data_IF_821374769387
#
_entry.id   IF_821374769387
#
_cell.length_a   1.000
_cell.length_b   1.000
_cell.length_c   1.000
_cell.angle_alpha   90.00
_cell.angle_beta   90.00
_cell.angle_gamma   90.00
#
_symmetry.space_group_name_H-M   'P 1'
#
loop_
_entity.id
_entity.type
_entity.pdbx_description
1 polymer ?
#
# COMPACT_ATOMS: atom_id res chain seq x y z
N UNK A 1 -39.51 16.26 -34.26
CA UNK A 1 -39.37 15.09 -33.25
C UNK A 1 -37.83 15.33 -33.20
N UNK A 2 -38.01 15.58 -31.95
CA UNK A 2 -36.22 16.02 -31.12
C UNK A 2 -35.60 14.56 -30.91
N UNK A 3 -34.57 14.21 -31.62
CA UNK A 3 -33.55 13.18 -31.61
C UNK A 3 -32.97 12.98 -29.81
N UNK A 4 -33.39 12.53 -29.10
CA UNK A 4 -32.14 12.27 -27.67
C UNK A 4 -31.04 11.77 -28.14
N UNK A 5 -30.09 12.22 -27.80
CA UNK A 5 -28.82 12.09 -27.60
C UNK A 5 -28.42 11.04 -26.44
N UNK A 6 -27.36 9.62 -26.71
CA UNK A 6 -27.82 8.59 -25.75
C UNK A 6 -26.15 9.52 -24.57
N UNK A 7 -26.82 10.10 -23.25
CA UNK A 7 -26.28 10.46 -22.13
C UNK A 7 -24.66 9.70 -22.02
N UNK A 8 -23.01 10.17 -22.74
CA UNK A 8 -22.52 9.23 -22.55
C UNK A 8 -22.29 9.35 -20.42
N UNK A 9 -21.94 7.99 -20.10
CA UNK A 9 -21.59 7.94 -18.77
C UNK A 9 -19.98 9.03 -18.57
N UNK A 10 -19.94 9.88 -18.03
CA UNK A 10 -18.65 10.48 -17.30
C UNK A 10 -17.67 9.70 -16.77
N UNK A 11 -16.08 9.77 -16.93
CA UNK A 11 -15.53 8.51 -16.41
C UNK A 11 -15.70 8.72 -15.07
N UNK A 12 -16.29 9.48 -14.25
CA UNK A 12 -16.69 9.67 -13.20
C UNK A 12 -17.52 8.79 -12.11
N UNK A 13 -18.16 7.75 -12.67
CA UNK A 13 -18.92 6.83 -12.09
C UNK A 13 -18.26 5.48 -12.05
N UNK A 14 -17.18 5.43 -11.63
CA UNK A 14 -16.92 4.15 -11.14
C UNK A 14 -16.50 4.02 -9.79
N UNK A 15 -18.00 3.64 -9.46
CA UNK A 15 -18.48 3.06 -7.82
C UNK A 15 -17.83 1.87 -7.53
N UNK A 16 -16.72 1.31 -8.10
CA UNK A 16 -16.28 -0.02 -7.76
C UNK A 16 -14.88 0.24 -5.97
N UNK A 17 -14.83 -1.00 -5.65
CA UNK A 17 -13.53 -1.17 -4.98
C UNK A 17 -12.42 -0.30 -5.10
N UNK A 18 -12.16 0.82 -4.70
CA UNK A 18 -10.54 1.27 -5.38
C UNK A 18 -9.26 0.42 -4.74
N UNK A 19 -8.42 -0.02 -5.76
CA UNK A 19 -7.39 -0.42 -5.30
C UNK A 19 -6.18 0.59 -4.05
N UNK A 20 -5.37 -0.22 -3.46
CA UNK A 20 -4.83 0.58 -2.10
C UNK A 20 -3.43 0.25 -2.06
N UNK A 21 -2.85 1.44 -1.84
CA UNK A 21 -1.25 2.12 -2.40
C UNK A 21 -0.74 0.49 -1.42
N UNK A 22 0.54 0.38 -2.14
CA UNK A 22 1.67 -0.36 -1.59
C UNK A 22 3.15 0.47 -0.18
N UNK A 23 2.62 -0.11 0.72
CA UNK A 23 4.04 0.45 1.46
C UNK A 23 5.59 -0.93 1.62
N UNK A 24 6.48 -0.21 1.88
CA UNK A 24 7.48 -0.99 2.10
C UNK A 24 8.72 -0.13 2.60
N UNK A 25 9.23 -0.81 3.85
CA UNK A 25 10.85 -0.05 4.95
C UNK A 25 11.62 -1.51 5.20
N UNK A 26 13.03 -0.75 4.75
CA UNK A 26 14.01 -2.01 5.24
C UNK A 26 15.23 -0.90 6.20
N UNK A 27 15.52 -2.19 6.79
CA UNK A 27 16.94 -1.49 7.55
C UNK A 27 17.96 -3.19 7.50
N UNK A 28 18.61 -2.22 6.50
CA UNK A 28 19.85 -3.29 5.89
C UNK A 28 21.13 -2.89 6.22
N UNK A 29 21.87 -3.11 7.11
CA UNK A 29 23.38 -2.46 7.64
C UNK A 29 24.21 -3.56 6.64
N UNK A 30 24.93 -2.82 5.52
CA UNK A 30 25.60 -3.16 4.75
C UNK A 30 24.98 -3.31 3.31
N UNK A 31 23.80 -3.47 3.39
CA UNK A 31 22.96 -3.69 1.60
C UNK A 31 22.52 -2.42 1.21
N UNK A 32 22.65 -2.31 0.35
CA UNK A 32 21.76 -1.44 -0.42
C UNK A 32 20.40 -1.31 -0.50
N UNK A 33 19.69 -0.17 0.34
CA UNK A 33 18.18 -0.03 0.34
C UNK A 33 17.37 0.51 -0.68
N UNK A 34 17.98 1.17 -1.77
CA UNK A 34 17.52 1.30 -2.48
C UNK A 34 17.05 0.28 -3.60
N UNK A 35 18.14 -0.59 -3.72
CA UNK A 35 17.38 -1.72 -4.55
C UNK A 35 16.58 -2.76 -3.87
N UNK A 36 17.03 -2.87 -2.57
CA UNK A 36 15.86 -3.67 -1.74
C UNK A 36 14.35 -2.95 -1.67
N UNK A 37 14.57 -1.69 -1.64
CA UNK A 37 13.31 -0.87 -2.02
C UNK A 37 12.73 -1.04 -3.26
N UNK A 38 13.59 -0.89 -4.44
CA UNK A 38 13.09 -1.34 -5.49
C UNK A 38 12.37 -2.58 -5.69
N UNK A 39 13.20 -3.53 -5.88
CA UNK A 39 12.44 -5.06 -5.79
C UNK A 39 11.05 -5.43 -5.19
N UNK A 40 11.11 -4.87 -3.63
CA UNK A 40 10.05 -4.95 -2.88
C UNK A 40 8.37 -4.35 -3.01
N UNK A 41 8.92 -2.78 -4.11
CA UNK A 41 7.83 -2.18 -4.71
C UNK A 41 7.47 -2.71 -6.00
N UNK A 42 8.61 -3.34 -6.68
CA UNK A 42 7.82 -3.91 -7.88
C UNK A 42 7.14 -5.03 -7.32
N UNK A 43 7.33 -5.58 -6.58
CA UNK A 43 6.28 -7.01 -6.16
C UNK A 43 5.29 -6.67 -5.63
N UNK A 44 5.00 -5.58 -5.56
CA UNK A 44 3.92 -4.44 -4.71
C UNK A 44 3.26 -4.19 -5.84
N UNK A 45 3.91 -4.27 -6.96
CA UNK A 45 3.07 -2.94 -8.08
C UNK A 45 1.43 -3.05 -8.31
N UNK A 46 0.56 -4.05 -8.14
CA UNK A 46 -0.85 -4.53 -8.51
C UNK A 46 -1.18 -3.22 -7.07
N UNK A 47 -0.68 -3.13 -6.30
CA UNK A 47 -1.34 -2.17 -5.60
C UNK A 47 -1.38 -0.53 -5.65
N UNK A 48 -0.52 -0.32 -6.79
CA UNK A 48 -0.34 1.11 -6.98
C UNK A 48 0.23 0.72 -8.53
N UNK A 49 -0.06 1.91 -9.33
CA UNK A 49 0.02 1.78 -10.66
C UNK A 49 0.13 3.82 -11.61
N UNK A 50 0.19 4.72 -10.27
CA UNK A 50 -0.25 5.85 -10.71
C UNK A 50 1.34 6.97 -10.35
N UNK A 51 2.18 6.28 -9.50
CA UNK A 51 3.02 6.86 -9.14
C UNK A 51 4.15 5.41 -7.99
N UNK A 52 5.32 6.21 -8.02
CA UNK A 52 6.06 5.08 -7.49
C UNK A 52 7.47 6.01 -6.61
N UNK A 53 8.12 6.00 -5.54
CA UNK A 53 8.73 6.67 -4.99
C UNK A 53 9.47 5.72 -3.54
N UNK A 54 11.02 5.77 -3.15
CA UNK A 54 11.75 5.61 -2.01
C UNK A 54 12.33 6.88 -1.82
N UNK A 55 12.21 6.57 -0.27
CA UNK A 55 12.77 7.46 0.45
C UNK A 55 14.64 6.44 1.25
N UNK A 56 15.53 7.20 0.82
CA UNK A 56 17.11 6.31 1.77
C UNK A 56 17.42 6.94 2.60
N UNK A 57 18.03 6.70 3.25
CA UNK A 57 19.30 6.99 4.50
C UNK A 57 20.58 6.69 4.63
N UNK A 58 21.31 7.17 4.65
CA UNK A 58 22.66 7.09 4.81
C UNK A 58 23.11 6.73 6.39
N UNK A 59 22.27 7.33 7.04
CA UNK A 59 22.18 7.09 9.05
C UNK A 59 22.34 9.17 9.37
N UNK A 60 22.61 9.90 8.25
CA UNK A 60 22.63 11.03 8.40
C UNK A 60 21.34 12.15 7.89
N UNK A 61 21.44 11.79 6.73
CA UNK A 61 20.49 12.45 5.71
C UNK A 61 19.47 11.77 4.86
N UNK A 62 18.06 11.97 4.67
CA UNK A 62 17.42 11.22 3.98
C UNK A 62 17.26 12.36 2.56
N UNK A 63 17.18 10.90 1.44
CA UNK A 63 17.52 11.34 0.03
C UNK A 63 16.07 10.35 -0.40
N UNK A 64 15.25 11.78 -0.91
CA UNK A 64 13.62 10.83 -1.33
C UNK A 64 13.82 11.14 -3.00
N UNK A 65 12.90 10.44 -3.78
CA UNK A 65 13.21 10.10 -5.26
C UNK A 65 11.74 9.42 -5.49
N UNK A 66 11.09 10.40 -6.22
CA UNK A 66 9.50 9.45 -6.55
C UNK A 66 9.23 10.26 -7.93
N UNK A 67 8.08 9.67 -8.65
CA UNK A 67 8.07 9.81 -9.81
C UNK A 67 6.92 9.37 -10.41
N UNK A 68 6.03 10.08 -11.49
CA UNK A 68 4.63 9.53 -11.81
C UNK A 68 5.11 8.13 -12.46
N UNK A 69 3.89 6.96 -12.75
CA UNK A 69 4.34 6.10 -13.54
C UNK A 69 4.35 4.79 -12.36
N UNK A 70 4.71 3.82 -13.27
CA UNK A 70 5.33 2.48 -12.87
C UNK A 70 6.50 2.36 -12.10
N UNK A 71 7.04 1.34 -10.97
CA UNK A 71 8.15 1.36 -10.20
C UNK A 71 9.68 0.95 -11.25
N UNK A 72 9.25 0.42 -12.26
CA UNK A 72 10.21 0.24 -13.51
C UNK A 72 10.71 1.10 -14.28
N UNK A 73 9.34 2.07 -14.14
CA UNK A 73 9.51 3.47 -15.51
C UNK A 73 10.02 4.79 -14.67
N UNK A 74 9.48 4.64 -13.04
CA UNK A 74 10.24 5.50 -12.31
C UNK A 74 12.06 5.45 -11.95
N UNK A 75 12.27 4.05 -11.71
CA UNK A 75 13.80 4.00 -11.37
C UNK A 75 13.94 2.89 -12.25
N UNK A 76 14.87 3.33 -13.09
CA UNK A 76 16.34 3.11 -14.05
C UNK A 76 17.11 2.97 -13.44
N UNK A 77 18.28 2.13 -13.73
CA UNK A 77 19.75 1.55 -13.09
C UNK A 77 20.35 3.06 -12.88
N UNK A 78 20.38 3.90 -13.55
CA UNK A 78 21.00 4.98 -13.30
C UNK A 78 21.04 5.99 -11.98
N UNK A 79 18.94 6.02 -11.74
CA UNK A 79 18.10 6.77 -10.52
C UNK A 79 18.72 5.93 -10.11
N UNK A 80 18.56 4.75 -9.30
CA UNK A 80 18.94 3.75 -8.27
C UNK A 80 20.14 4.08 -7.77
N UNK A 81 21.14 4.05 -8.69
CA UNK A 81 22.70 4.30 -8.72
C UNK A 81 23.10 5.16 -7.24
N UNK A 82 21.90 6.29 -8.04
CA UNK A 82 22.10 7.90 -7.40
C UNK A 82 21.33 7.77 -5.92
N UNK A 83 21.20 6.64 -5.58
CA UNK A 83 20.48 6.87 -4.42
C UNK A 83 20.99 5.46 -3.64
N UNK A 84 21.93 5.92 -2.58
CA UNK A 84 22.86 5.40 -1.42
C UNK A 84 21.93 5.52 -0.07
N UNK A 85 22.33 4.00 0.47
CA UNK A 85 22.01 4.36 1.98
C UNK A 85 21.79 2.99 2.19
N UNK A 86 21.19 2.31 3.75
CA UNK A 86 20.93 1.54 4.47
C UNK A 86 20.26 1.11 5.06
N UNK A 87 19.31 1.94 5.35
CA UNK A 87 17.71 2.38 5.31
C UNK A 87 16.88 2.93 4.48
N UNK A 88 15.55 2.81 4.46
CA UNK A 88 14.85 3.23 3.58
C UNK A 88 13.53 2.74 3.56
N UNK A 89 12.59 3.54 3.03
CA UNK A 89 10.70 3.19 2.87
C UNK A 89 10.61 3.64 1.11
N UNK A 90 9.48 2.92 0.98
CA UNK A 90 9.00 2.87 -0.50
C UNK A 90 7.34 2.70 -0.40
N UNK A 91 6.70 3.64 -1.34
CA UNK A 91 5.30 3.43 -2.12
C UNK A 91 4.97 3.11 -3.31
N UNK A 92 4.35 2.44 -3.79
CA UNK A 92 3.45 2.32 -4.92
C UNK A 92 1.79 2.95 -4.63
N UNK A 93 1.64 4.21 -5.45
CA UNK A 93 0.50 4.87 -5.43
C UNK A 93 -0.46 4.52 -6.33
N UNK A 94 -2.26 3.91 -5.80
CA UNK A 94 -3.09 3.72 -6.06
C UNK A 94 -3.88 5.24 -5.77
N UNK A 95 -4.64 6.13 -6.83
CA UNK A 95 -5.28 7.27 -6.58
C UNK A 95 -6.99 6.93 -5.60
N UNK A 96 -6.43 6.89 -4.52
CA UNK A 96 -7.60 7.00 -3.71
C UNK A 96 -8.87 8.17 -3.51
N UNK A 97 -7.26 9.11 -2.57
CA UNK A 97 -7.86 10.58 -2.42
C UNK A 97 -6.85 11.43 -3.00
N UNK A 98 -7.18 12.56 -3.77
CA UNK A 98 -6.45 13.80 -3.88
C UNK A 98 -6.19 13.31 -5.46
N UNK A 99 -5.81 14.43 -6.11
CA UNK A 99 -5.65 14.37 -7.99
C UNK A 99 -4.37 13.28 -7.86
N UNK A 100 -4.13 12.25 -9.70
CA UNK A 100 -2.51 12.38 -9.73
C UNK A 100 -2.39 13.35 -10.07
N UNK A 101 -1.42 13.42 -9.05
CA UNK A 101 -0.48 14.46 -9.44
C UNK A 101 0.98 14.08 -8.92
N UNK A 102 1.99 14.68 -9.29
CA UNK A 102 3.30 14.50 -8.37
C UNK A 102 3.78 14.75 -7.12
N UNK A 103 2.79 16.45 -6.91
CA UNK A 103 2.87 16.78 -5.36
C UNK A 103 2.15 15.26 -3.98
N UNK A 104 1.16 14.40 -4.87
CA UNK A 104 0.38 13.81 -3.93
C UNK A 104 1.30 12.24 -4.28
N UNK A 105 2.52 12.21 -4.82
CA UNK A 105 3.08 11.02 -4.62
C UNK A 105 3.86 11.01 -3.57
N UNK A 106 4.22 9.37 -2.89
CA UNK A 106 4.65 9.10 -1.65
C UNK A 106 6.43 8.43 -2.01
N UNK A 107 7.17 8.54 -0.94
CA UNK A 107 6.69 8.80 0.56
C UNK A 107 6.63 10.56 0.60
N UNK A 108 5.87 10.87 1.29
CA UNK A 108 5.61 12.64 2.06
C UNK A 108 6.92 13.03 2.76
N UNK A 109 7.23 14.04 2.29
CA UNK A 109 8.75 14.56 3.48
C UNK A 109 8.70 15.65 3.94
N UNK A 110 9.29 15.57 5.40
CA UNK A 110 9.57 17.15 6.20
C UNK A 110 10.20 17.23 6.83
N UNK A 111 10.47 18.48 7.63
CA UNK A 111 11.82 18.72 8.14
C UNK A 111 11.12 19.35 9.57
N UNK A 112 11.78 19.02 10.39
CA UNK A 112 11.09 19.13 11.72
C UNK A 112 11.42 20.16 12.18
N UNK A 113 11.22 20.98 13.45
CA UNK A 113 11.38 22.19 14.11
C UNK A 113 12.92 23.02 14.32
N UNK A 114 13.36 21.22 14.40
CA UNK A 114 14.61 21.25 15.25
C UNK A 114 15.42 20.44 13.80
N UNK A 115 15.28 20.70 12.94
CA UNK A 115 16.07 20.15 11.70
C UNK A 115 16.17 18.95 11.14
N UNK A 116 15.35 18.21 11.36
CA UNK A 116 15.57 17.00 11.39
C UNK A 116 14.71 16.64 10.09
N UNK A 117 14.55 15.37 9.62
CA UNK A 117 14.00 14.63 8.25
C UNK A 117 13.02 13.95 8.52
N UNK A 118 12.22 13.45 8.04
CA UNK A 118 10.96 12.59 8.06
C UNK A 118 10.64 12.09 6.69
N UNK A 119 10.44 10.81 6.48
CA UNK A 119 9.81 10.10 5.18
C UNK A 119 8.48 9.72 5.87
N UNK A 120 7.24 9.47 5.05
CA UNK A 120 6.00 8.49 5.66
C UNK A 120 5.51 8.30 4.06
N UNK A 121 4.87 6.56 4.10
CA UNK A 121 4.52 6.14 3.24
C UNK A 121 3.62 5.60 4.05
N UNK A 122 2.15 6.20 3.50
CA UNK A 122 0.60 5.55 3.91
C UNK A 122 -0.38 4.46 2.61
N UNK A 123 -0.46 3.39 3.69
CA UNK A 123 -1.74 2.42 2.74
C UNK A 123 -2.94 2.93 3.58
N UNK A 124 -3.67 3.54 3.23
CA UNK A 124 -5.03 4.03 3.63
C UNK A 124 -5.80 4.62 3.49
N UNK A 125 -7.09 5.11 4.35
CA UNK A 125 -7.74 6.11 4.03
C UNK A 125 -7.99 6.57 5.39
N UNK A 126 -7.73 8.34 5.81
CA UNK A 126 -8.39 9.14 6.88
C UNK A 126 -9.73 9.73 6.73
N UNK A 127 -10.33 9.63 7.45
CA UNK A 127 -11.66 10.30 7.47
C UNK A 127 -12.08 11.11 8.11
N UNK A 128 -11.16 12.00 8.90
CA UNK A 128 -11.05 12.69 9.68
C UNK A 128 -10.19 14.00 9.25
N UNK A 129 -9.43 14.32 8.27
CA UNK A 129 -8.75 14.43 7.15
C UNK A 129 -8.76 16.46 7.53
N UNK A 130 -10.18 16.64 7.28
CA UNK A 130 -10.48 18.07 8.18
C UNK A 130 -10.19 18.51 9.71
N UNK A 131 -10.33 17.38 10.57
CA UNK A 131 -10.05 17.69 12.08
C UNK A 131 -8.65 17.82 12.15
N UNK A 132 -7.66 17.05 11.52
CA UNK A 132 -6.31 17.06 11.49
C UNK A 132 -5.83 17.93 10.76
N UNK A 133 -6.55 18.74 9.64
CA UNK A 133 -6.27 20.07 8.73
C UNK A 133 -6.48 21.05 10.03
N UNK A 134 -7.32 21.36 10.82
CA UNK A 134 -8.09 22.23 11.77
C UNK A 134 -6.45 21.98 13.27
N UNK A 135 -6.22 21.00 13.43
CA UNK A 135 -4.96 20.85 14.29
C UNK A 135 -3.61 21.08 14.02
N UNK A 136 -3.20 20.97 12.75
CA UNK A 136 -2.13 22.22 11.69
C UNK A 136 -2.63 23.57 11.59
N UNK A 137 -3.81 24.38 12.11
CA UNK A 137 -4.05 25.02 12.34
C UNK A 137 -4.54 25.72 10.31
N UNK A 138 -4.32 24.73 9.42
CA UNK A 138 -4.84 24.73 8.48
C UNK A 138 -6.36 25.09 8.02
N UNK A 139 -6.64 25.67 6.59
CA UNK A 139 -8.31 26.42 6.52
C UNK A 139 -8.80 24.55 5.95
N UNK A 140 -9.64 24.60 7.40
CA UNK A 140 -11.04 23.27 7.63
C UNK A 140 -11.75 23.17 6.79
N UNK A 141 -11.74 23.52 4.84
CA UNK A 141 -12.79 23.65 4.20
C UNK A 141 -12.53 22.35 3.06
N UNK A 142 -13.37 21.03 3.42
CA UNK A 142 -12.57 20.38 2.01
C UNK A 142 -13.44 20.91 0.74
N UNK A 143 -13.63 21.92 0.31
CA UNK A 143 -14.05 22.96 -1.13
C UNK A 143 -13.20 23.57 -1.24
N UNK A 144 -12.61 24.10 -0.62
CA UNK A 144 -11.31 25.22 -1.20
C UNK A 144 -10.67 25.17 -2.33
N UNK A 145 -10.37 25.67 -3.35
CA UNK A 145 -9.88 25.31 -4.53
C UNK A 145 -8.21 26.32 -4.71
N UNK A 146 -8.08 26.76 -3.10
CA UNK A 146 -6.90 27.39 -3.16
C UNK A 146 -5.71 26.11 -2.68
N UNK A 147 -4.40 26.15 -3.42
CA UNK A 147 -3.42 25.85 -3.08
C UNK A 147 -3.30 25.19 -2.12
N UNK A 148 -3.96 24.17 -1.42
CA UNK A 148 -3.14 23.49 0.08
C UNK A 148 -1.95 23.24 0.08
N UNK A 149 -1.31 23.52 1.38
CA UNK A 149 0.29 22.97 1.60
C UNK A 149 0.06 21.55 2.23
N UNK A 150 -0.81 20.93 1.88
CA UNK A 150 -1.02 19.55 2.41
C UNK A 150 -2.75 18.83 1.91
N UNK A 151 -3.02 18.54 0.62
CA UNK A 151 -3.40 18.08 -0.12
C UNK A 151 -4.15 16.77 0.18
N UNK A 152 -3.61 15.89 0.59
CA UNK A 152 -3.61 14.81 0.92
C UNK A 152 -3.91 14.10 2.10
N UNK A 153 -4.17 12.97 2.83
CA UNK A 153 -4.02 12.87 3.77
C UNK A 153 -2.48 12.59 4.81
N UNK A 154 -1.99 11.62 4.11
CA UNK A 154 -0.48 11.45 3.62
C UNK A 154 0.34 12.72 4.18
N UNK A 155 0.25 13.68 3.59
CA UNK A 155 0.50 15.08 4.10
C UNK A 155 0.20 15.63 4.91
N UNK A 156 -0.98 15.44 5.64
CA UNK A 156 -1.24 15.57 7.34
C UNK A 156 -0.81 15.43 8.09
N UNK A 157 -0.70 13.68 7.90
CA UNK A 157 0.16 13.12 9.00
C UNK A 157 2.14 13.36 8.98
N UNK A 158 2.42 13.43 7.55
CA UNK A 158 3.53 13.95 7.72
C UNK A 158 4.05 15.26 7.95
N UNK A 159 2.95 16.18 8.01
CA UNK A 159 3.09 17.45 8.93
C UNK A 159 2.69 17.29 10.48
N UNK A 160 2.09 16.56 11.20
CA UNK A 160 1.52 16.33 12.37
C UNK A 160 2.88 15.66 12.82
N UNK A 161 3.26 14.33 12.05
CA UNK A 161 4.77 14.21 12.77
C UNK A 161 5.99 14.95 13.07
N UNK A 162 5.77 15.63 12.19
CA UNK A 162 7.15 16.88 11.71
C UNK A 162 7.31 18.42 12.53
N UNK A 163 6.04 18.61 13.25
CA UNK A 163 5.52 19.70 14.11
C UNK A 163 5.79 18.75 15.45
N UNK A 164 5.42 17.47 15.74
CA UNK A 164 5.54 17.11 17.35
C UNK A 164 6.78 16.01 17.28
N UNK A 165 7.50 16.17 16.91
CA UNK A 165 9.46 15.40 16.93
C UNK A 165 9.64 15.97 17.47
N UNK A 166 9.83 17.02 18.43
CA UNK A 166 11.12 17.31 19.30
C UNK A 166 11.05 16.62 20.29
N UNK A 167 10.47 15.08 21.02
CA UNK A 167 10.68 14.65 21.94
C UNK A 167 10.98 13.62 21.67
N UNK A 168 10.37 12.73 20.64
CA UNK A 168 11.03 11.55 20.01
C UNK A 168 10.25 11.40 18.45
N UNK A 169 10.79 10.67 17.85
CA UNK A 169 9.85 10.51 16.81
C UNK A 169 8.76 9.42 16.79
N UNK A 170 9.00 8.38 17.81
CA UNK A 170 8.19 7.69 18.31
C UNK A 170 6.66 7.70 19.17
N UNK A 171 7.21 9.06 20.60
CA UNK A 171 6.01 9.82 20.88
C UNK A 171 5.19 10.29 19.71
N UNK A 172 5.87 10.87 18.87
CA UNK A 172 4.75 11.84 17.88
C UNK A 172 4.23 11.02 17.02
N UNK A 173 4.57 9.55 16.24
CA UNK A 173 4.05 8.43 15.84
C UNK A 173 2.59 8.03 16.47
N UNK A 174 2.70 8.24 17.72
CA UNK A 174 1.59 7.35 19.01
C UNK A 174 0.76 8.66 18.78
N UNK A 175 1.18 9.71 18.84
CA UNK A 175 0.41 11.06 18.97
C UNK A 175 -0.69 11.05 18.07
N UNK A 176 0.19 11.18 16.94
CA UNK A 176 -0.22 11.25 15.46
C UNK A 176 -1.41 10.43 15.33
N UNK A 177 -0.99 9.06 15.32
CA UNK A 177 -2.02 7.79 15.18
C UNK A 177 -3.56 7.72 16.17
N UNK A 178 -3.13 8.72 17.33
CA UNK A 178 -4.23 8.87 18.25
C UNK A 178 -4.81 9.71 17.65
N UNK A 179 -4.56 10.86 17.01
CA UNK A 179 -5.70 11.63 16.11
C UNK A 179 -6.52 11.04 15.32
N UNK A 180 -5.68 10.12 14.48
CA UNK A 180 -6.33 10.30 12.62
C UNK A 180 -7.29 9.06 13.52
N UNK A 181 -8.33 9.26 12.26
CA UNK A 181 -9.53 7.98 12.14
C UNK A 181 -9.35 7.46 10.97
N UNK A 182 -9.92 5.95 10.82
CA UNK A 182 -9.87 5.48 9.49
C UNK A 182 -8.88 4.36 9.70
N UNK A 183 -8.74 4.07 8.27
CA UNK A 183 -7.99 2.47 7.79
C UNK A 183 -6.53 3.39 7.75
N UNK A 184 -5.79 2.23 8.27
CA UNK A 184 -3.91 2.90 7.87
C UNK A 184 -2.92 1.93 8.17
N UNK A 185 -1.55 1.57 7.06
CA UNK A 185 -0.53 1.09 7.60
C UNK A 185 0.22 1.71 7.30
N UNK A 186 1.36 2.58 7.92
CA UNK A 186 2.72 3.44 7.76
C UNK A 186 3.60 2.63 7.39
N UNK A 187 4.58 3.18 6.99
CA UNK A 187 5.95 3.08 7.21
C UNK A 187 6.44 4.46 7.14
N UNK A 188 6.92 4.96 8.23
CA UNK A 188 7.91 5.98 8.79
C UNK A 188 9.74 6.08 8.58
N UNK A 189 10.09 6.96 8.85
CA UNK A 189 11.57 6.51 8.82
C UNK A 189 12.08 8.27 9.51
N UNK A 190 13.17 8.20 10.07
CA UNK A 190 14.02 9.56 10.54
C UNK A 190 15.49 9.30 9.82
N UNK A 191 16.18 9.66 10.10
CA UNK A 191 17.71 9.06 9.23
C UNK A 191 18.35 8.29 9.75
N UNK A 192 17.99 7.50 10.87
CA UNK A 192 18.72 5.75 11.58
C UNK A 192 17.48 4.81 12.17
N UNK A 193 16.46 5.50 12.06
CA UNK A 193 15.41 4.05 12.25
C UNK A 193 14.18 4.21 11.54
N UNK A 194 13.77 2.90 11.31
CA UNK A 194 12.51 2.55 10.35
C UNK A 194 11.38 2.45 10.97
N UNK A 195 9.95 2.51 10.33
CA UNK A 195 8.88 2.35 11.94
C UNK A 195 7.94 1.89 10.82
N UNK A 196 7.37 0.93 11.48
CA UNK A 196 5.79 0.27 10.59
C UNK A 196 4.63 0.58 12.27
N UNK A 197 3.83 0.90 11.41
CA UNK A 197 2.89 1.51 12.36
C UNK A 197 1.06 0.63 11.45
N UNK A 198 0.45 0.26 12.87
CA UNK A 198 -1.17 -0.55 12.01
C UNK A 198 -2.00 0.03 13.05
N UNK A 199 -3.17 1.04 12.31
CA UNK A 199 -4.23 1.13 12.92
C UNK A 199 -4.74 0.54 13.96
N UNK A 200 -5.87 0.78 14.64
CA UNK A 200 -6.44 -0.52 15.79
C UNK A 200 -7.27 -1.44 15.78
N UNK A 201 -8.11 -1.59 14.26
CA UNK A 201 -8.52 -2.70 13.71
C UNK A 201 -7.69 -2.82 13.12
N UNK A 202 -6.70 -2.92 12.35
CA UNK A 202 -5.31 -3.30 11.88
C UNK A 202 -6.34 -3.70 10.19
N UNK A 203 -7.14 -3.00 9.51
CA UNK A 203 -7.74 -2.86 8.50
C UNK A 203 -6.69 -3.00 7.18
N UNK A 204 -5.77 -2.76 7.25
CA UNK A 204 -4.64 -2.76 6.23
C UNK A 204 -3.36 -3.60 6.15
N UNK A 205 -3.28 -4.83 5.85
CA UNK A 205 -2.29 -5.81 5.84
C UNK A 205 -0.35 -5.01 6.24
N UNK A 206 -0.03 -5.31 6.77
CA UNK A 206 1.64 -4.75 6.90
C UNK A 206 1.91 -6.21 7.73
N UNK A 207 3.38 -6.51 7.26
CA UNK A 207 4.09 -7.95 7.39
C UNK A 207 5.46 -7.19 7.95
N UNK A 208 6.53 -8.02 8.95
CA UNK A 208 7.74 -8.09 9.00
C UNK A 208 8.59 -9.41 8.74
N UNK A 209 9.60 -8.65 8.01
CA UNK A 209 10.48 -9.53 7.18
C UNK A 209 12.14 -9.58 8.06
N UNK A 210 12.65 -10.84 7.76
CA UNK A 210 14.33 -10.11 8.22
C UNK A 210 15.08 -11.14 7.18
N UNK A 211 15.77 -10.22 6.60
CA UNK A 211 16.77 -10.78 6.19
C UNK A 211 18.23 -11.51 6.17
N UNK A 212 18.28 -12.35 5.25
CA UNK A 212 19.40 -13.75 5.60
C UNK A 212 20.52 -12.83 6.33
N UNK A 213 20.92 -11.69 5.88
CA UNK A 213 22.16 -11.34 6.01
C UNK A 213 22.46 -9.91 7.32
N UNK A 214 21.26 -9.92 7.82
CA UNK A 214 21.01 -9.22 9.31
C UNK A 214 20.27 -8.04 8.54
N UNK A 215 19.20 -7.05 9.79
CA UNK A 215 18.41 -6.27 9.47
C UNK A 215 17.28 -6.87 9.42
N UNK A 216 15.83 -5.87 8.71
CA UNK A 216 14.55 -6.24 8.47
C UNK A 216 13.92 -5.46 8.20
N UNK A 217 12.47 -6.11 7.09
CA UNK A 217 11.72 -5.33 6.52
C UNK A 217 10.54 -5.06 6.83
N UNK A 218 9.65 -4.53 5.99
CA UNK A 218 8.08 -3.93 6.41
C UNK A 218 7.57 -3.97 5.22
N UNK A 219 6.69 -4.68 4.99
CA UNK A 219 5.70 -4.63 3.74
C UNK A 219 4.29 -4.96 4.17
N UNK A 220 3.40 -4.35 3.22
CA UNK A 220 2.36 -4.18 3.05
C UNK A 220 1.77 -6.17 2.62
N UNK A 221 2.60 -6.34 2.21
CA UNK A 221 2.31 -7.83 1.40
C UNK A 221 3.43 -8.95 1.71
N UNK A 222 3.88 -10.07 1.30
CA UNK A 222 4.84 -11.03 2.04
C UNK A 222 5.21 -11.05 0.78
N UNK A 223 4.79 -11.31 -0.23
CA UNK A 223 5.85 -11.27 -1.92
C UNK A 223 7.29 -10.50 -1.64
N UNK A 224 6.64 -9.05 -1.06
CA UNK A 224 7.65 -8.23 -1.30
C UNK A 224 9.04 -8.65 -0.13
N UNK A 225 8.69 -9.46 0.68
CA UNK A 225 9.91 -10.03 1.64
C UNK A 225 10.40 -11.36 0.66
N UNK A 226 9.86 -12.05 -0.21
CA UNK A 226 10.04 -13.53 -1.12
C UNK A 226 10.85 -13.01 -1.93
N UNK A 227 10.23 -11.69 -2.82
CA UNK A 227 11.23 -11.12 -3.93
C UNK A 227 12.96 -11.01 -3.65
N UNK A 228 13.13 -10.52 -2.76
CA UNK A 228 14.03 -10.14 -1.54
C UNK A 228 15.31 -11.13 -0.36
N UNK A 229 14.43 -12.24 -0.81
CA UNK A 229 14.72 -13.55 -0.17
C UNK A 229 14.79 -13.45 1.35
N UNK A 230 13.99 -12.50 2.13
CA UNK A 230 13.18 -11.97 3.51
C UNK A 230 12.68 -13.02 4.10
N UNK A 231 12.83 -13.52 5.54
CA UNK A 231 11.77 -14.89 5.80
C UNK A 231 10.71 -13.70 6.19
N UNK A 232 9.76 -14.52 6.26
CA UNK A 232 8.97 -13.96 6.96
C UNK A 232 8.85 -14.41 8.71
N UNK A 233 8.55 -13.04 9.34
CA UNK A 233 8.56 -13.40 10.93
C UNK A 233 7.32 -13.23 11.66
N UNK A 234 6.75 -12.22 11.09
CA UNK A 234 4.87 -12.13 11.75
C UNK A 234 4.37 -11.15 10.76
N UNK A 235 3.11 -11.10 11.05
CA UNK A 235 2.68 -9.66 11.25
C UNK A 235 2.56 -8.61 11.93
N UNK A 236 2.76 -7.44 11.90
CA UNK A 236 2.36 -6.25 12.06
C UNK A 236 0.88 -6.70 13.07
N UNK A 237 0.82 -5.87 14.49
CA UNK A 237 -0.38 -6.23 15.23
C UNK A 237 -1.49 -4.83 15.15
N UNK A 238 -2.63 -4.99 15.19
CA UNK A 238 -3.73 -4.01 15.20
C UNK A 238 -3.42 -2.91 16.71
N UNK A 239 -2.91 -1.64 16.33
CA UNK A 239 -2.37 -0.75 17.18
C UNK A 239 -1.22 -1.18 17.90
N UNK A 240 -0.26 -1.92 16.89
CA UNK A 240 1.06 -1.80 17.39
C UNK A 240 2.40 -0.66 16.60
N UNK A 241 3.31 -0.14 16.97
CA UNK A 241 4.27 0.42 16.66
C UNK A 241 5.52 -0.03 16.31
N UNK A 242 6.22 -0.57 15.73
CA UNK A 242 7.80 -1.28 15.55
C UNK A 242 8.14 -0.26 14.84
N UNK A 243 9.64 -0.15 15.69
CA UNK A 243 10.53 0.93 15.47
C UNK A 243 11.81 -0.52 15.23
N UNK A 244 12.62 0.06 14.30
CA UNK A 244 14.04 -1.04 13.66
C UNK A 244 15.27 -0.01 13.69
N UNK A 245 15.81 -0.23 14.54
CA UNK A 245 17.13 0.92 13.93
C UNK A 245 19.07 -0.28 14.34
N UNK A 246 19.80 0.09 14.75
CA UNK A 246 21.02 -0.73 14.99
C UNK A 246 20.57 -1.21 16.29
N UNK A 247 19.83 -1.34 16.93
CA UNK A 247 19.75 -1.89 18.40
C UNK A 247 18.56 -3.08 17.80
N UNK A 248 18.06 -3.17 16.44
CA UNK A 248 17.05 -4.45 15.96
C UNK A 248 15.64 -3.69 16.19
N UNK A 249 14.86 -4.77 16.55
CA UNK A 249 13.34 -4.29 16.55
C UNK A 249 12.60 -3.85 17.44
N UNK A 250 12.08 -2.75 18.28
CA UNK A 250 11.10 -3.05 19.43
C UNK A 250 10.09 -2.97 18.54
N UNK A 251 9.28 -3.16 19.58
CA UNK A 251 7.44 -3.46 19.67
C UNK A 251 6.95 -2.23 20.31
N UNK A 252 5.85 -1.78 20.39
CA UNK A 252 4.91 -0.82 21.53
C UNK A 252 3.75 -1.16 20.88
N UNK A 253 2.87 -1.53 21.93
CA UNK A 253 1.22 -1.14 21.69
C UNK A 253 1.24 0.14 22.44
N UNK A 254 0.49 1.14 21.14
CA UNK A 254 0.02 2.76 21.01
C UNK A 254 -1.75 2.62 20.98
N UNK A 255 -2.09 1.58 20.70
CA UNK A 255 -3.83 1.07 20.76
C UNK A 255 -4.32 -0.10 21.06
N UNK A 256 -5.16 -0.37 22.17
CA UNK A 256 -5.76 -1.57 22.33
C UNK A 256 -6.78 -1.89 21.27
N UNK A 257 -6.17 -3.45 20.71
CA UNK A 257 -6.70 -3.99 19.30
C UNK A 257 -8.31 -4.25 19.52
N UNK A 258 -8.89 -3.45 17.93
CA UNK A 258 -10.30 -4.13 18.04
C UNK A 258 -10.26 -4.66 16.45
N UNK A 259 -9.89 -5.45 16.12
CA UNK A 259 -9.47 -6.10 14.51
C UNK A 259 -10.90 -6.18 13.77
N UNK A 260 -10.52 -5.73 13.03
CA UNK A 260 -11.12 -5.19 11.11
C UNK A 260 -11.15 -5.55 10.67
N UNK A 261 -9.68 -6.14 9.77
CA UNK A 261 -9.48 -7.23 8.55
C UNK A 261 -10.04 -6.63 7.55
N UNK A 262 -9.51 -5.99 6.37
CA UNK A 262 -10.17 -5.84 5.47
C UNK A 262 -10.45 -7.12 4.34
N UNK A 263 -11.82 -7.55 4.22
CA UNK A 263 -12.56 -8.51 3.15
C UNK A 263 -11.94 -8.38 1.83
N UNK A 264 -12.21 -7.21 1.41
CA UNK A 264 -11.35 -7.21 0.06
C UNK A 264 -10.09 -7.36 -0.27
N UNK A 265 -9.00 -7.37 0.43
CA UNK A 265 -8.20 -7.96 0.78
C UNK A 265 -7.87 -9.38 0.32
N UNK A 266 -8.52 -10.25 0.56
CA UNK A 266 -8.64 -11.91 0.02
C UNK A 266 -9.60 -11.40 -0.87
N UNK A 267 -10.91 -11.11 -1.07
CA UNK A 267 -11.32 -11.36 -2.07
C UNK A 267 -10.83 -10.17 -3.47
N UNK A 268 -10.29 -9.76 -3.50
CA UNK A 268 -9.48 -8.70 -5.12
C UNK A 268 -8.26 -8.39 -4.71
N UNK A 269 -7.92 -7.37 -4.10
CA UNK A 269 -6.87 -6.67 -3.55
C UNK A 269 -5.36 -7.18 -3.39
N UNK A 270 -4.97 -8.20 -2.62
CA UNK A 270 -3.75 -8.96 -2.13
C UNK A 270 -3.92 -9.86 -3.36
N UNK A 271 -2.45 -10.08 -3.38
CA UNK A 271 -1.53 -10.93 -4.15
C UNK A 271 -2.02 -12.59 -3.83
N UNK A 272 -2.68 -13.53 -4.94
CA UNK A 272 -2.98 -14.72 -4.22
C UNK A 272 -1.74 -15.47 -3.32
N UNK A 273 -0.52 -15.50 -3.65
CA UNK A 273 0.52 -15.91 -2.80
C UNK A 273 0.75 -14.93 -1.81
N UNK A 274 0.10 -13.88 -1.23
CA UNK A 274 0.30 -13.06 0.29
C UNK A 274 -0.43 -14.07 0.99
N UNK A 275 0.49 -14.40 2.24
CA UNK A 275 -0.16 -15.34 3.20
C UNK A 275 -0.47 -14.60 4.66
N UNK A 276 -1.49 -14.65 5.15
CA UNK A 276 -1.86 -14.33 6.49
C UNK A 276 -2.08 -15.13 7.55
N UNK A 277 -1.35 -15.55 8.74
CA UNK A 277 -1.13 -16.96 8.98
C UNK A 277 -0.95 -17.87 8.36
N UNK A 278 -1.31 -19.28 8.72
CA UNK A 278 -0.99 -20.42 7.86
C UNK A 278 -1.57 -20.02 6.23
N UNK A 279 -2.47 -19.35 5.63
CA UNK A 279 -3.50 -19.69 4.91
C UNK A 279 -3.24 -18.41 3.80
N UNK A 280 -2.57 -18.77 2.40
CA UNK A 280 -3.05 -17.47 1.58
C UNK A 280 -3.82 -17.31 1.14
N UNK A 281 -4.05 -16.33 0.28
CA UNK A 281 -5.34 -15.67 -0.25
C UNK A 281 -5.73 -16.57 -1.49
N UNK A 282 -4.54 -17.38 -1.97
CA UNK A 282 -5.97 -18.53 -2.94
C UNK A 282 -5.41 -19.59 -2.43
N UNK A 283 -5.20 -19.94 -1.23
CA UNK A 283 -5.71 -21.09 -0.35
C UNK A 283 -7.61 -20.44 -0.39
N UNK A 284 -7.83 -19.23 0.55
CA UNK A 284 -8.79 -18.46 0.85
C UNK A 284 -9.59 -18.63 -0.52
N UNK A 285 -9.56 -17.98 -1.19
CA UNK A 285 -9.94 -17.45 -2.59
C UNK A 285 -10.81 -19.48 -3.26
N UNK A 286 -10.02 -20.32 -3.33
CA UNK A 286 -10.61 -21.19 -3.46
C UNK A 286 -11.48 -22.07 -2.77
N UNK A 287 -11.59 -21.70 -1.42
CA UNK A 287 -12.34 -22.07 -0.33
C UNK A 287 -13.69 -21.22 -0.65
N UNK A 288 -13.80 -20.33 -1.09
CA UNK A 288 -14.97 -19.05 -1.16
C UNK A 288 -15.42 -20.23 -2.44
N UNK A 289 -14.80 -20.36 -3.34
CA UNK A 289 -14.71 -21.26 -4.26
C UNK A 289 -16.14 -22.52 -4.38
N UNK A 290 -15.57 -23.19 -3.31
CA UNK A 290 -16.17 -24.77 -2.62
C UNK A 290 -17.52 -23.94 -2.02
N UNK A 291 -16.99 -23.21 -1.27
CA UNK A 291 -18.65 -22.46 -0.40
C UNK A 291 -19.85 -21.80 -1.65
N UNK A 292 -19.40 -21.53 -2.72
CA UNK A 292 -19.90 -20.94 -3.78
C UNK A 292 -21.03 -22.40 -4.33
N UNK A 293 -20.18 -23.18 -4.25
CA UNK A 293 -20.85 -24.30 -5.08
C UNK A 293 -21.41 -24.67 -4.18
N UNK A 294 -21.71 -25.13 -2.63
CA UNK A 294 -22.61 -25.44 -1.91
C UNK A 294 -23.76 -24.68 -1.88
N UNK A 295 -23.81 -22.82 -1.62
CA UNK A 295 -24.87 -22.24 -1.73
C UNK A 295 -25.50 -21.49 -2.65
N UNK A 296 -25.02 -22.06 -4.06
CA UNK A 296 -25.81 -21.34 -5.42
C UNK A 296 -25.15 -22.76 -6.17
N UNK A 297 -25.57 -23.70 -6.05
CA UNK A 297 -25.34 -24.89 -6.74
C UNK A 297 -25.97 -24.51 -8.34
N UNK A 298 -25.68 -25.16 -9.30
CA UNK A 298 -25.97 -25.11 -10.54
C UNK A 298 -25.61 -26.10 -11.56
N UNK A 299 -26.46 -26.92 -12.40
CA UNK A 299 -26.54 -27.79 -13.74
C UNK A 299 -25.56 -27.03 -14.75
N UNK A 300 -24.58 -27.23 -15.14
CA UNK A 300 -23.77 -26.51 -16.05
C UNK A 300 -22.66 -27.78 -17.11
N UNK A 301 -22.09 -27.69 -17.99
CA UNK A 301 -21.40 -27.97 -18.60
C UNK A 301 -19.80 -27.80 -18.42
N UNK A 302 -19.44 -26.28 -17.88
CA UNK A 302 -18.01 -25.85 -17.73
C UNK A 302 -18.12 -24.79 -16.56
N UNK A 303 -16.93 -24.19 -15.57
CA UNK A 303 -16.54 -23.79 -15.12
C UNK A 303 -15.77 -22.92 -15.18
N UNK A 304 -15.54 -21.96 -16.31
CA UNK A 304 -14.94 -20.74 -16.86
C UNK A 304 -14.58 -19.62 -15.42
N UNK A 305 -13.00 -19.48 -15.39
CA UNK A 305 -12.92 -18.45 -14.13
C UNK A 305 -12.81 -16.83 -15.24
N UNK A 306 -12.69 -15.90 -14.51
CA UNK A 306 -12.56 -14.75 -15.58
C UNK A 306 -11.25 -14.36 -14.79
N UNK A 307 -9.90 -14.46 -15.89
CA UNK A 307 -8.71 -13.86 -15.32
C UNK A 307 -8.55 -12.67 -14.55
N UNK A 308 -7.57 -12.42 -13.65
CA UNK A 308 -6.73 -13.17 -13.25
C UNK A 308 -7.46 -13.52 -11.67
N UNK A 309 -8.19 -12.47 -11.01
CA UNK A 309 -8.51 -12.77 -9.57
C UNK A 309 -9.53 -14.38 -9.03
N UNK A 310 -10.46 -14.42 -10.77
CA UNK A 310 -11.40 -15.11 -10.39
C UNK A 310 -10.99 -16.90 -10.62
N UNK A 311 -9.73 -17.32 -10.95
CA UNK A 311 -8.94 -18.53 -11.12
C UNK A 311 -9.03 -19.33 -10.13
N UNK A 312 -8.50 -18.81 -9.12
CA UNK A 312 -9.26 -19.85 -7.82
C UNK A 312 -10.36 -19.95 -7.17
N UNK A 313 -11.22 -18.89 -7.14
CA UNK A 313 -12.32 -19.67 -6.64
C UNK A 313 -12.98 -20.32 -7.86
N UNK A 314 -12.61 -20.30 -9.45
CA UNK A 314 -13.38 -20.51 -10.06
C UNK A 314 -13.03 -22.08 -9.90
N UNK A 315 -11.60 -22.61 -9.88
CA UNK A 315 -11.07 -24.08 -8.87
C UNK A 315 -11.50 -24.62 -8.26
N UNK A 316 -11.91 -23.72 -7.37
CA UNK A 316 -12.70 -23.98 -6.12
C UNK A 316 -14.33 -24.44 -6.25
N UNK A 317 -14.70 -23.55 -7.25
CA UNK A 317 -16.20 -23.93 -7.25
C UNK A 317 -16.04 -25.42 -8.43
N UNK A 318 -15.45 -25.81 -9.15
CA UNK A 318 -15.05 -27.23 -10.10
C UNK A 318 -15.02 -28.11 -9.22
N UNK A 319 -14.63 -27.77 -8.19
CA UNK A 319 -13.70 -29.40 -7.74
C UNK A 319 -15.25 -29.28 -6.66
N UNK A 320 -15.72 -28.17 -5.82
CA UNK A 320 -16.93 -28.83 -5.10
C UNK A 320 -18.39 -29.43 -5.90
N UNK A 321 -18.39 -28.85 -7.02
CA UNK A 321 -19.47 -28.87 -7.75
C UNK A 321 -19.47 -30.42 -8.44
N UNK A 322 -18.07 -30.63 -9.05
CA UNK A 322 -17.76 -31.59 -10.11
C UNK A 322 -18.21 -30.96 -11.29
N UNK A 323 -18.43 -30.33 -11.74
CA UNK A 323 -18.25 -29.67 -13.19
C UNK A 323 -16.79 -29.14 -14.05
N UNK A 324 -16.97 -29.87 -14.92
CA UNK A 324 -15.41 -29.64 -15.66
C UNK A 324 -14.77 -28.01 -15.65
N UNK A 325 -13.90 -27.70 -15.27
CA UNK A 325 -12.99 -26.47 -15.26
C UNK A 325 -12.24 -26.56 -16.91
N UNK A 326 -12.25 -25.66 -17.06
CA UNK A 326 -11.74 -25.01 -18.43
C UNK A 326 -11.79 -23.78 -18.79
N UNK A 327 -10.12 -23.42 -19.23
CA UNK A 327 -9.69 -21.46 -19.86
C UNK A 327 -10.31 -21.41 -20.34
N UNK A 328 -11.80 -20.44 -20.83
CA UNK A 328 -12.66 -20.24 -21.87
C UNK A 328 -12.66 -19.02 -22.09
N UNK A 329 -11.89 -18.18 -21.29
CA UNK A 329 -11.23 -16.83 -21.46
C UNK A 329 -9.87 -16.45 -20.85
N UNK A 330 -8.91 -15.23 -21.95
CA UNK A 330 -7.93 -15.12 -21.82
C UNK A 330 -7.42 -13.85 -21.54
N UNK A 331 -6.87 -13.47 -20.70
CA UNK A 331 -6.35 -11.82 -20.21
C UNK A 331 -5.44 -11.25 -21.17
N UNK A 332 -5.29 -10.28 -21.93
CA UNK A 332 -4.28 -9.68 -22.50
C UNK A 332 -3.46 -9.32 -21.83
N UNK A 333 -2.24 -10.28 -21.54
CA UNK A 333 -0.95 -9.02 -20.88
C UNK A 333 -0.07 -7.93 -21.54
N UNK A 334 -0.42 -7.97 -22.69
CA UNK A 334 0.48 -6.76 -23.42
C UNK A 334 -0.39 -5.83 -23.53
N UNK A 335 -1.42 -5.30 -22.87
CA UNK A 335 -1.91 -3.88 -22.95
C UNK A 335 -1.86 -3.58 -21.59
N UNK A 336 -1.27 -2.45 -21.56
CA UNK A 336 -1.53 -1.29 -20.72
C UNK A 336 -2.61 -0.46 -20.41
N UNK A 337 -2.66 0.17 -19.52
CA UNK A 337 -4.05 1.01 -19.02
C UNK A 337 -4.38 2.53 -20.07
N UNK A 338 -3.50 2.94 -21.14
CA UNK A 338 -3.54 3.71 -22.21
C UNK A 338 -4.04 3.10 -23.35
N UNK A 339 -5.07 2.51 -23.80
CA UNK A 339 -5.65 2.10 -25.07
C UNK A 339 -6.46 3.10 -25.58
N UNK A 340 -6.14 3.59 -26.98
CA UNK A 340 -6.81 4.01 -27.83
C UNK A 340 -8.09 3.65 -27.70
N UNK A 341 -9.25 3.96 -27.46
CA UNK A 341 -10.55 3.11 -27.88
C UNK A 341 -10.94 3.12 -28.95
N UNK A 342 -11.24 2.54 -29.80
CA UNK A 342 -11.78 2.45 -31.60
C UNK A 342 -12.96 3.43 -31.21
N UNK A 343 -12.42 4.30 -31.96
CA UNK A 343 -13.49 5.38 -32.59
C UNK A 343 -14.67 4.57 -33.29
N UNK A 344 -15.87 4.23 -32.40
CA UNK A 344 -17.51 3.77 -33.26
C UNK A 344 -17.43 4.87 -34.85
N UNK A 345 -16.80 4.29 -36.10
CA UNK A 345 -17.49 4.55 -37.41
C UNK A 345 -18.90 5.01 -37.36
#
# INVERSE_FOLDING_TARGET
MLHEQPVQPSAQDRTGARDECGVFAVYAPGEDAATLCYYGLYALQHRGQESAGIAVSDGTHILVSKEMGLVNQVFDPQRLAGITGHLGIGHVRYSTTGASTWDNAQPAFKVTATGGSIALGHNGNLVNTVDLARELGLPGDARSEAPRQCSTDSELLAALLARDADTSLEESIVRTCGLARGAFSLVVMDSDTVYGVRDAHGVRPLVIGRLPRGGYVIASETEALDIIGAHLVREVEPGELVAIDEHGLRSRRWAEPTPAFCSFEYVYLARPDHRTGETSVYAARRQMGRLLADTAPVEADLVIPVPECGTAAASGYAEASGIPYAEGLVKNRYVGRTFIQPSQS
#
